data_IF_427914564823
#
_entry.id   IF_427914564823
#
_cell.length_a   1.000
_cell.length_b   1.000
_cell.length_c   1.000
_cell.angle_alpha   90.00
_cell.angle_beta   90.00
_cell.angle_gamma   90.00
#
_symmetry.space_group_name_H-M   'P 1'
#
loop_
_entity.id
_entity.type
_entity.pdbx_description
1 polymer ?
#
# COMPACT_ATOMS: atom_id res chain seq x y z
N UNK A 1 -32.80 5.91 -5.03
CA UNK A 1 -31.66 5.22 -4.76
C UNK A 1 -31.26 6.05 -3.55
N UNK A 2 -31.24 5.08 -2.43
CA UNK A 2 -31.24 5.11 -0.93
C UNK A 2 -29.78 6.06 -0.26
N UNK A 3 -28.97 5.51 -1.47
CA UNK A 3 -27.42 5.74 -0.65
C UNK A 3 -27.46 6.92 -1.84
N UNK A 4 -27.69 7.26 -3.00
CA UNK A 4 -27.79 8.70 -3.68
C UNK A 4 -28.54 9.75 -2.32
N UNK A 5 -29.02 9.51 -1.64
CA UNK A 5 -29.79 10.25 -0.40
C UNK A 5 -28.97 10.80 0.52
N UNK A 6 -28.80 9.27 1.09
CA UNK A 6 -27.55 9.56 2.03
C UNK A 6 -26.03 10.05 1.76
N UNK A 7 -25.71 10.19 0.84
CA UNK A 7 -24.26 10.91 0.08
C UNK A 7 -24.71 12.49 0.17
N UNK A 8 -26.02 12.66 -0.44
CA UNK A 8 -26.61 13.91 -0.05
C UNK A 8 -26.45 14.69 0.84
N UNK A 9 -27.26 13.46 1.90
CA UNK A 9 -27.73 14.34 3.23
C UNK A 9 -25.73 14.65 3.71
N UNK A 10 -24.89 13.61 3.75
CA UNK A 10 -23.91 13.93 4.06
C UNK A 10 -23.30 14.63 4.42
N UNK A 11 -22.81 15.25 2.81
CA UNK A 11 -22.22 16.40 1.89
C UNK A 11 -22.88 18.15 2.36
N UNK A 12 -24.53 17.75 2.47
CA UNK A 12 -25.06 18.85 2.56
C UNK A 12 -25.04 19.16 4.22
N UNK A 13 -24.80 18.01 5.13
CA UNK A 13 -24.45 18.46 6.60
C UNK A 13 -22.99 19.02 6.50
N UNK A 14 -22.15 18.54 5.84
CA UNK A 14 -21.21 19.13 5.78
C UNK A 14 -21.07 20.50 5.06
N UNK A 15 -21.36 21.27 4.34
CA UNK A 15 -21.55 22.59 3.75
C UNK A 15 -22.05 23.38 4.97
N UNK A 16 -23.26 23.03 5.52
CA UNK A 16 -23.61 23.45 6.51
C UNK A 16 -22.90 23.77 8.00
N UNK A 17 -22.04 22.90 8.13
CA UNK A 17 -20.87 23.05 9.29
C UNK A 17 -20.03 23.83 9.21
N UNK A 18 -19.75 24.27 7.97
CA UNK A 18 -18.88 24.96 7.23
C UNK A 18 -18.96 26.56 6.75
N UNK A 19 -20.24 26.47 7.12
CA UNK A 19 -20.40 27.76 6.32
C UNK A 19 -21.01 28.74 8.02
N UNK A 20 -20.86 28.18 9.38
CA UNK A 20 -20.93 28.87 10.48
C UNK A 20 -19.70 29.33 11.30
N UNK A 21 -18.42 28.35 11.26
CA UNK A 21 -17.20 28.47 12.04
C UNK A 21 -16.01 28.39 10.50
N UNK A 22 -14.59 28.45 10.92
CA UNK A 22 -13.83 28.60 10.52
C UNK A 22 -13.51 27.12 10.15
N UNK A 23 -12.77 26.40 8.90
CA UNK A 23 -12.74 25.61 8.86
C UNK A 23 -11.93 24.39 9.85
N UNK A 24 -12.52 23.69 10.22
CA UNK A 24 -11.78 22.82 11.15
C UNK A 24 -10.97 21.85 10.17
N UNK A 25 -9.77 22.11 9.93
CA UNK A 25 -9.19 20.58 9.00
C UNK A 25 -9.27 19.81 9.27
N UNK A 26 -8.91 19.18 10.68
CA UNK A 26 -9.32 17.40 10.88
C UNK A 26 -10.90 17.36 10.62
N UNK A 27 -11.36 17.96 11.25
CA UNK A 27 -13.20 17.46 10.91
C UNK A 27 -13.49 18.29 9.66
N UNK A 28 -12.94 18.65 8.80
CA UNK A 28 -13.14 18.29 7.32
C UNK A 28 -12.69 17.43 6.86
N UNK A 29 -11.64 16.91 6.88
CA UNK A 29 -10.77 15.48 6.49
C UNK A 29 -11.68 14.27 7.13
N UNK A 30 -12.15 13.93 8.21
CA UNK A 30 -13.33 13.66 8.60
C UNK A 30 -13.90 12.99 7.89
N UNK A 31 -14.95 14.55 7.88
CA UNK A 31 -16.35 14.01 6.97
C UNK A 31 -15.96 14.04 5.88
N UNK A 32 -15.19 14.43 5.00
CA UNK A 32 -14.61 13.92 3.40
C UNK A 32 -14.41 12.69 3.55
N UNK A 33 -13.75 12.11 4.62
CA UNK A 33 -13.26 10.54 4.70
C UNK A 33 -14.94 9.31 4.69
N UNK A 34 -15.61 9.68 5.49
CA UNK A 34 -17.45 9.35 5.74
C UNK A 34 -18.07 9.41 4.79
N UNK A 35 -18.07 10.63 3.49
CA UNK A 35 -18.29 10.38 2.23
C UNK A 35 -17.89 9.82 1.67
N UNK A 36 -16.24 9.32 1.33
CA UNK A 36 -15.50 8.22 0.37
C UNK A 36 -16.33 7.09 1.05
N UNK A 37 -16.15 6.87 2.60
CA UNK A 37 -16.42 5.71 3.00
C UNK A 37 -17.88 4.73 2.16
N UNK A 38 -18.70 5.46 1.93
CA UNK A 38 -20.13 5.47 1.42
C UNK A 38 -20.48 5.22 0.01
N UNK A 39 -19.09 6.01 -0.80
CA UNK A 39 -18.79 5.33 -2.49
C UNK A 39 -17.92 4.74 -2.39
N UNK A 40 -17.13 4.29 -1.32
CA UNK A 40 -16.68 2.55 -0.95
C UNK A 40 -17.44 1.37 -0.93
N UNK A 41 -18.17 1.74 0.09
CA UNK A 41 -18.75 0.69 0.56
C UNK A 41 -20.27 0.67 -0.37
N UNK A 42 -20.49 1.75 -1.14
CA UNK A 42 -21.35 1.02 -2.22
C UNK A 42 -20.91 0.24 -3.35
N UNK A 43 -19.71 0.49 -3.67
CA UNK A 43 -18.50 -0.66 -4.42
C UNK A 43 -18.44 -2.12 -3.58
N UNK A 44 -19.41 -2.96 -3.43
CA UNK A 44 -19.14 -4.27 -2.85
C UNK A 44 -18.24 -4.86 -3.59
N UNK A 45 -16.74 -4.36 -3.73
CA UNK A 45 -15.84 -5.27 -3.70
C UNK A 45 -14.90 -5.38 -2.60
N UNK A 46 -15.58 -6.12 -1.55
CA UNK A 46 -15.02 -6.78 -1.07
C UNK A 46 -13.88 -7.74 -1.76
N UNK A 47 -12.48 -7.50 -1.73
CA UNK A 47 -12.10 -8.96 -2.53
C UNK A 47 -11.83 -9.83 -1.79
N UNK A 48 -11.81 -9.91 -0.02
CA UNK A 48 -11.92 -10.76 0.57
C UNK A 48 -12.88 -12.08 0.13
N UNK A 49 -14.10 -11.50 -0.05
CA UNK A 49 -15.14 -12.13 -0.49
C UNK A 49 -15.20 -13.13 -2.20
N UNK A 50 -14.13 -12.67 -2.89
CA UNK A 50 -13.86 -13.51 -3.82
C UNK A 50 -13.45 -14.65 -3.72
N UNK A 51 -13.59 -16.09 -4.53
CA UNK A 51 -12.77 -17.09 -4.11
C UNK A 51 -11.29 -17.35 -4.98
N UNK A 52 -10.97 -16.09 -6.06
CA UNK A 52 -9.57 -16.28 -6.36
C UNK A 52 -8.43 -15.47 -5.42
N UNK A 53 -9.61 -14.37 -4.87
CA UNK A 53 -9.03 -13.56 -3.46
C UNK A 53 -8.02 -14.57 -2.76
N UNK A 54 -9.05 -14.82 -2.04
CA UNK A 54 -8.86 -16.42 -0.92
C UNK A 54 -7.89 -17.46 -1.25
N UNK A 55 -7.96 -17.67 -2.41
CA UNK A 55 -7.07 -19.12 -2.97
C UNK A 55 -5.70 -18.73 -3.22
N UNK A 56 -5.64 -17.49 -4.26
CA UNK A 56 -4.50 -16.78 -4.55
C UNK A 56 -3.46 -15.86 -4.28
N UNK A 57 -4.58 -14.58 -3.90
CA UNK A 57 -3.66 -13.59 -3.39
C UNK A 57 -3.29 -13.31 -2.18
N UNK A 58 -4.15 -13.74 -0.96
CA UNK A 58 -3.98 -13.82 0.04
C UNK A 58 -2.64 -14.80 0.71
N UNK A 59 -2.51 -15.75 0.29
CA UNK A 59 -1.36 -16.78 0.31
C UNK A 59 -0.45 -15.97 -0.39
N UNK A 60 -0.64 -15.76 -1.21
CA UNK A 60 0.91 -14.58 -1.85
C UNK A 60 1.50 -13.87 -1.13
N UNK A 61 0.35 -12.68 -0.67
CA UNK A 61 0.54 -11.51 0.02
C UNK A 61 1.55 -12.28 1.77
N UNK A 62 1.04 -13.38 2.23
CA UNK A 62 1.23 -14.02 3.17
C UNK A 62 2.75 -13.85 3.21
N UNK A 63 3.35 -15.06 2.08
CA UNK A 63 4.61 -15.18 1.67
C UNK A 63 5.20 -13.79 1.21
N UNK A 64 4.84 -13.34 0.38
CA UNK A 64 6.00 -11.72 0.37
C UNK A 64 6.17 -11.10 1.80
N UNK A 65 5.00 -10.93 3.06
CA UNK A 65 5.00 -10.53 4.03
C UNK A 65 5.86 -11.20 5.14
N UNK A 66 6.03 -12.28 5.18
CA UNK A 66 7.30 -13.27 5.31
C UNK A 66 8.41 -13.18 5.35
N UNK A 67 8.20 -13.18 3.92
CA UNK A 67 9.69 -13.70 2.90
C UNK A 67 10.10 -12.84 2.22
N UNK A 68 10.02 -11.05 2.34
CA UNK A 68 10.37 -9.90 1.63
C UNK A 68 11.54 -9.86 1.71
N UNK A 69 12.44 -10.60 2.52
CA UNK A 69 13.95 -10.27 2.52
C UNK A 69 14.68 -11.36 1.49
N UNK A 70 13.51 -12.26 0.96
CA UNK A 70 14.58 -13.49 -0.07
C UNK A 70 14.06 -12.69 -1.61
N UNK A 71 14.88 -13.34 -2.21
CA UNK A 71 14.52 -13.30 -3.88
C UNK A 71 13.19 -14.15 -4.17
N UNK A 72 11.99 -12.81 -4.01
CA UNK A 72 11.19 -13.24 -4.54
C UNK A 72 10.97 -13.20 -5.63
N UNK A 73 10.41 -14.04 -6.58
CA UNK A 73 10.02 -13.40 -8.06
C UNK A 73 8.25 -13.88 -7.93
N UNK A 74 7.67 -13.28 -9.40
CA UNK A 74 6.52 -13.76 -9.48
C UNK A 74 6.01 -15.26 -10.26
N UNK A 75 7.31 -15.90 -10.64
CA UNK A 75 7.47 -17.18 -10.75
C UNK A 75 7.29 -17.97 -10.07
N UNK A 76 8.57 -17.76 -8.82
CA UNK A 76 7.80 -18.37 -7.62
C UNK A 76 7.40 -18.61 -6.62
N UNK A 77 6.40 -17.18 -6.63
CA UNK A 77 5.11 -16.99 -5.75
C UNK A 77 3.83 -17.76 -6.41
N UNK A 78 3.95 -17.75 -7.99
CA UNK A 78 2.79 -18.86 -9.17
C UNK A 78 2.99 -19.71 -8.64
N UNK A 79 3.93 -20.45 -8.33
CA UNK A 79 4.12 -21.85 -8.18
C UNK A 79 3.77 -22.35 -6.83
N UNK A 80 3.62 -21.05 -5.80
CA UNK A 80 3.03 -21.85 -4.44
C UNK A 80 1.55 -22.11 -4.20
N UNK A 81 0.95 -21.14 -5.42
CA UNK A 81 -0.98 -21.05 -5.29
C UNK A 81 -1.01 -21.78 -6.73
N UNK A 82 -0.13 -22.46 -7.75
CA UNK A 82 -0.36 -23.57 -8.39
C UNK A 82 -0.77 -22.99 -9.46
N UNK A 83 -0.49 -21.75 -10.26
CA UNK A 83 -1.07 -20.68 -11.31
C UNK A 83 0.27 -20.24 -12.25
N UNK A 84 -0.35 -19.80 -13.21
CA UNK A 84 0.83 -19.27 -14.38
C UNK A 84 1.14 -18.03 -13.51
N UNK A 85 2.20 -17.55 -13.94
CA UNK A 85 2.79 -16.20 -13.59
C UNK A 85 1.74 -14.80 -14.24
N UNK A 86 1.41 -15.19 -15.49
CA UNK A 86 0.71 -14.30 -16.04
C UNK A 86 -0.61 -14.00 -15.45
N UNK A 87 -1.10 -15.36 -14.77
CA UNK A 87 -2.29 -15.31 -14.07
C UNK A 87 -2.56 -14.41 -13.10
N UNK A 88 -1.19 -15.03 -12.22
CA UNK A 88 -0.92 -14.23 -10.77
C UNK A 88 -1.04 -12.97 -11.19
N UNK A 89 0.36 -12.30 -12.27
CA UNK A 89 -0.12 -10.86 -12.06
C UNK A 89 -1.36 -10.28 -12.69
N UNK A 90 -2.61 -10.79 -13.54
CA UNK A 90 -3.57 -10.15 -13.85
C UNK A 90 -4.27 -10.32 -12.30
N UNK A 91 -4.29 -11.18 -11.73
CA UNK A 91 -5.25 -11.27 -10.56
C UNK A 91 -4.47 -10.04 -9.48
N UNK A 92 -3.06 -9.82 -9.40
CA UNK A 92 -2.18 -8.38 -8.60
C UNK A 92 -2.90 -7.29 -9.06
N UNK A 93 -3.23 -6.91 -10.66
CA UNK A 93 -3.50 -5.89 -11.33
C UNK A 93 -4.64 -5.38 -11.32
N UNK A 94 -5.35 -7.04 -11.27
CA UNK A 94 -7.28 -6.40 -11.01
C UNK A 94 -7.52 -6.34 -9.18
N UNK A 95 -6.85 -6.72 -8.43
CA UNK A 95 -7.48 -6.83 -7.07
C UNK A 95 -6.16 -5.32 -6.32
N UNK A 96 -5.34 -5.57 -6.39
CA UNK A 96 -3.99 -4.17 -6.05
C UNK A 96 -3.67 -3.39 -6.83
N UNK A 97 -3.93 -3.45 -7.87
CA UNK A 97 -3.54 -2.44 -9.06
C UNK A 97 -2.50 -2.02 -9.22
N UNK A 98 -1.41 -3.02 -9.24
CA UNK A 98 0.01 -3.34 -9.01
C UNK A 98 0.05 -4.52 -9.42
N UNK A 99 1.72 -4.54 -10.02
CA UNK A 99 2.33 -5.54 -10.24
C UNK A 99 2.73 -6.79 -9.16
N UNK A 100 3.12 -8.06 -8.80
CA UNK A 100 3.98 -8.44 -7.51
C UNK A 100 4.94 -8.17 -7.63
N UNK A 101 6.08 -7.63 -7.87
CA UNK A 101 6.97 -7.02 -8.10
C UNK A 101 6.90 -5.33 -7.49
N UNK A 102 5.85 -4.58 -7.66
CA UNK A 102 5.85 -3.25 -7.33
C UNK A 102 5.33 -3.30 -5.75
N UNK A 103 4.18 -4.24 -6.06
CA UNK A 103 3.92 -4.32 -4.47
C UNK A 103 5.06 -4.99 -3.33
N UNK A 104 6.78 -5.92 -3.93
CA UNK A 104 7.09 -6.55 -2.98
C UNK A 104 7.84 -5.50 -3.03
N UNK A 105 8.50 -4.34 -3.85
CA UNK A 105 9.17 -3.32 -3.40
C UNK A 105 8.65 -2.24 -2.79
N UNK A 106 7.24 -1.83 -3.00
CA UNK A 106 6.31 -0.55 -1.87
C UNK A 106 6.51 -1.72 -0.64
N UNK A 107 6.56 -2.75 -0.55
CA UNK A 107 6.47 -3.28 1.01
C UNK A 107 8.14 -3.65 1.89
N UNK A 108 8.78 -3.50 0.60
CA UNK A 108 10.63 -3.47 1.11
C UNK A 108 11.08 -2.42 1.70
N UNK A 109 10.37 -1.45 0.82
CA UNK A 109 10.43 0.01 1.13
C UNK A 109 10.16 0.74 2.27
N UNK A 110 8.44 0.36 2.94
CA UNK A 110 7.87 0.77 3.82
C UNK A 110 9.06 0.19 5.05
N UNK A 111 9.19 -0.94 5.32
CA UNK A 111 10.09 -1.80 6.16
C UNK A 111 11.78 -1.40 6.53
N UNK A 112 11.72 -0.59 5.18
CA UNK A 112 13.38 0.46 5.20
C UNK A 112 13.15 1.70 5.92
N UNK A 113 12.19 2.10 5.72
CA UNK A 113 11.08 3.47 6.01
C UNK A 113 11.49 3.46 8.18
N UNK A 114 10.78 2.28 8.40
CA UNK A 114 10.75 1.70 9.35
C UNK A 114 12.37 2.13 10.37
N UNK A 115 13.34 0.94 10.06
CA UNK A 115 13.99 0.19 10.02
C UNK A 115 15.37 2.18 10.35
N UNK A 116 15.26 3.02 8.89
CA UNK A 116 15.65 4.29 8.78
C UNK A 116 15.31 5.39 10.27
N UNK A 117 14.47 5.27 10.89
CA UNK A 117 13.74 5.90 11.55
C UNK A 117 14.15 4.99 13.39
N UNK A 118 14.00 3.93 13.01
CA UNK A 118 14.23 3.15 14.76
C UNK A 118 15.94 3.05 14.67
N UNK A 119 16.56 2.70 13.44
CA UNK A 119 17.80 2.99 13.69
C UNK A 119 19.11 3.70 13.21
N UNK A 120 19.13 5.06 13.55
CA UNK A 120 19.75 5.93 13.13
C UNK A 120 21.51 5.74 12.83
N UNK A 121 21.98 4.97 13.94
CA UNK A 121 23.83 4.55 13.70
C UNK A 121 23.34 3.71 12.69
N UNK A 122 22.79 2.63 12.09
CA UNK A 122 22.71 1.76 10.94
C UNK A 122 23.49 2.64 9.98
N UNK A 123 24.33 1.79 9.11
CA UNK A 123 24.73 1.96 7.29
C UNK A 123 23.45 1.73 6.89
N UNK A 124 23.20 2.64 5.26
CA UNK A 124 22.28 2.56 4.82
C UNK A 124 22.34 1.14 3.68
N UNK A 125 23.74 0.47 3.67
CA UNK A 125 23.77 -0.98 3.08
C UNK A 125 23.20 -1.73 4.11
N UNK A 126 23.62 -2.11 5.31
CA UNK A 126 23.34 -2.78 6.05
C UNK A 126 21.68 -2.80 6.30
N UNK A 127 21.03 -2.15 5.70
CA UNK A 127 19.56 -1.53 5.80
C UNK A 127 18.68 -1.90 4.73
N UNK A 128 19.74 -1.83 3.73
CA UNK A 128 19.10 -2.17 2.07
C UNK A 128 19.20 -4.13 1.90
N UNK A 129 20.22 -4.86 2.36
CA UNK A 129 20.57 -6.00 2.80
C UNK A 129 19.33 -6.86 3.53
N UNK A 130 19.16 -6.00 4.86
CA UNK A 130 17.93 -6.13 5.57
C UNK A 130 16.35 -6.10 5.11
N UNK A 131 16.06 -6.05 4.22
CA UNK A 131 15.12 -5.31 3.34
C UNK A 131 15.23 -6.26 1.79
N UNK A 132 15.99 -6.97 1.61
CA UNK A 132 16.34 -7.79 0.68
C UNK A 132 16.72 -7.45 -0.74
N UNK A 133 17.56 -5.87 -0.86
CA UNK A 133 18.14 -5.72 -1.45
C UNK A 133 19.65 -6.39 -1.32
N UNK A 134 20.49 -6.90 -2.57
CA UNK A 134 21.96 -7.57 -2.84
C UNK A 134 22.63 -6.20 -3.01
N UNK A 135 22.17 -4.93 -3.59
CA UNK A 135 22.83 -4.11 -4.30
C UNK A 135 22.14 -2.30 -3.60
N UNK A 136 23.09 -2.17 -2.80
CA UNK A 136 22.70 -0.79 -2.00
C UNK A 136 22.18 0.60 -3.00
N UNK A 137 22.99 0.34 -4.22
CA UNK A 137 22.93 1.80 -5.29
C UNK A 137 21.57 1.26 -5.53
N UNK A 138 20.90 0.17 -5.97
CA UNK A 138 19.47 -0.12 -6.43
C UNK A 138 18.78 0.24 -5.28
N UNK A 139 18.93 0.11 -4.29
CA UNK A 139 18.00 0.34 -2.90
C UNK A 139 17.83 2.14 -3.31
N UNK A 140 19.09 2.31 -3.07
CA UNK A 140 19.04 4.05 -2.80
C UNK A 140 17.96 4.86 -4.19
N UNK A 141 18.37 4.02 -5.06
CA UNK A 141 17.55 4.51 -6.77
C UNK A 141 16.37 4.19 -6.34
N UNK A 142 15.58 3.40 -6.31
CA UNK A 142 14.15 3.02 -5.96
C UNK A 142 13.63 3.45 -4.42
N UNK A 143 14.29 3.98 -3.52
CA UNK A 143 13.59 4.40 -2.54
C UNK A 143 13.26 5.64 -2.62
N UNK A 144 14.60 6.45 -3.57
CA UNK A 144 14.29 7.63 -4.22
C UNK A 144 13.13 7.90 -5.08
N UNK A 145 12.70 7.23 -5.82
CA UNK A 145 11.97 6.74 -7.00
C UNK A 145 10.55 7.27 -6.64
N UNK A 146 10.44 6.24 -5.59
CA UNK A 146 9.33 5.78 -4.85
C UNK A 146 9.25 7.33 -3.22
N UNK A 147 9.89 7.56 -2.90
CA UNK A 147 10.02 8.82 -1.44
C UNK A 147 10.08 10.12 -2.34
N UNK A 148 10.60 10.44 -3.03
CA UNK A 148 11.06 11.31 -3.64
C UNK A 148 12.34 12.10 -2.93
N UNK A 149 13.23 10.91 -2.17
CA UNK A 149 14.35 11.96 -1.73
C UNK A 149 15.14 10.60 -1.32
N UNK A 150 16.68 10.52 -0.58
CA UNK A 150 17.42 9.36 -0.65
C UNK A 150 16.89 8.75 0.82
N UNK A 151 17.23 7.55 1.39
CA UNK A 151 17.39 7.55 2.49
C UNK A 151 18.19 7.68 3.58
N UNK A 152 18.99 8.61 3.12
CA UNK A 152 20.07 9.35 4.13
C UNK A 152 19.54 10.78 4.74
N UNK A 153 18.53 11.29 3.65
CA UNK A 153 17.93 12.42 3.54
C UNK A 153 16.51 12.04 3.93
N UNK A 154 15.63 11.28 4.05
CA UNK A 154 14.31 10.51 5.05
C UNK A 154 14.92 10.64 6.10
N UNK A 155 16.22 9.62 6.30
CA UNK A 155 16.67 9.43 8.25
C UNK A 155 16.70 10.91 8.92
N UNK A 156 17.56 11.66 7.97
CA UNK A 156 17.60 13.41 8.42
C UNK A 156 16.44 14.05 8.81
N UNK A 157 15.30 13.93 8.15
CA UNK A 157 14.35 14.77 8.59
C UNK A 157 13.28 13.73 9.48
N UNK A 158 13.63 12.63 9.44
CA UNK A 158 12.62 12.08 10.60
C UNK A 158 13.26 11.34 11.55
#
# INVERSE_FOLDING_TARGET
>A
NEKAATIRKLIDQAVLHHQETPVDPQLLSQECYQVLLQFIGGLQINPSKQPAWEKYIRPVLASIHTRYMEDLTADALSREVFVTPQYLSRLFSRYLGCSVYEYLTKFRLSKAKELLVSHRGRKIQDIAQDVGYTDASHFVLMFRKMTGMTPSEFRKIN
#
